data_IF_006911846819
#
_entry.id   IF_006911846819
#
_cell.length_a   1.000
_cell.length_b   1.000
_cell.length_c   1.000
_cell.angle_alpha   90.00
_cell.angle_beta   90.00
_cell.angle_gamma   90.00
#
_symmetry.space_group_name_H-M   'P 1'
#
loop_
_entity.id
_entity.type
_entity.pdbx_description
1 polymer ?
#
# COMPACT_ATOMS: atom_id res chain seq x y z
N UNK A 1 -24.57 34.47 14.10
CA UNK A 1 -23.41 35.85 15.47
C UNK A 1 -22.64 36.04 14.60
N UNK A 2 -22.52 37.34 14.46
CA UNK A 2 -21.34 38.19 13.91
C UNK A 2 -20.54 38.52 14.82
N UNK A 3 -18.76 38.79 14.37
CA UNK A 3 -17.75 38.84 15.50
C UNK A 3 -18.48 40.71 16.62
N UNK A 4 -19.27 41.13 15.99
CA UNK A 4 -19.78 42.30 16.91
C UNK A 4 -20.32 41.58 18.00
N UNK A 5 -21.26 40.77 18.14
CA UNK A 5 -21.79 39.65 19.24
C UNK A 5 -20.74 39.26 20.11
N UNK A 6 -19.94 39.74 20.05
CA UNK A 6 -18.93 39.25 21.34
C UNK A 6 -19.31 40.28 22.46
N UNK A 7 -19.89 40.17 23.59
CA UNK A 7 -20.30 40.77 24.36
C UNK A 7 -20.50 40.07 25.79
N UNK A 8 -21.21 41.28 26.57
CA UNK A 8 -21.09 40.47 28.11
C UNK A 8 -22.91 40.16 28.28
N UNK A 9 -23.53 38.99 27.79
CA UNK A 9 -24.70 38.69 28.16
C UNK A 9 -25.64 38.61 29.54
N UNK A 10 -27.08 39.52 30.00
CA UNK A 10 -27.14 38.96 31.05
C UNK A 10 -28.62 38.61 30.73
N UNK A 11 -29.04 38.15 31.51
CA UNK A 11 -30.84 37.72 31.89
C UNK A 11 -31.24 38.42 33.17
N UNK A 12 -32.61 39.33 32.58
CA UNK A 12 -32.93 39.92 33.24
C UNK A 12 -34.68 39.53 33.79
N UNK A 13 -35.42 39.31 34.61
CA UNK A 13 -36.80 38.95 34.65
C UNK A 13 -37.30 40.03 35.98
N UNK A 14 -38.41 40.52 35.50
CA UNK A 14 -39.12 41.38 36.21
C UNK A 14 -40.63 40.60 36.96
N UNK A 15 -41.25 40.31 38.17
CA UNK A 15 -41.97 39.53 38.24
C UNK A 15 -43.02 40.47 39.57
N UNK A 16 -44.37 40.20 39.54
CA UNK A 16 -44.90 41.36 40.57
C UNK A 16 -45.16 39.74 41.60
N UNK A 17 -44.42 40.79 43.08
CA UNK A 17 -44.50 39.79 43.89
C UNK A 17 -46.19 40.12 44.71
N UNK A 18 -46.37 39.34 45.89
CA UNK A 18 -47.94 39.95 46.58
C UNK A 18 -47.80 41.19 47.16
N UNK A 19 -47.10 41.84 47.48
CA UNK A 19 -47.01 43.20 48.16
C UNK A 19 -47.02 44.16 46.67
N UNK A 20 -47.82 43.69 45.20
CA UNK A 20 -47.87 44.43 44.01
C UNK A 20 -46.65 45.27 44.35
N UNK A 21 -45.27 45.14 44.04
CA UNK A 21 -43.88 45.79 43.97
C UNK A 21 -43.28 44.89 42.81
N UNK A 22 -43.13 45.25 41.69
CA UNK A 22 -42.26 45.07 40.91
C UNK A 22 -40.51 44.27 41.74
N UNK A 23 -40.55 43.37 41.28
CA UNK A 23 -39.14 43.01 41.73
C UNK A 23 -38.45 42.73 40.26
N UNK A 24 -37.25 43.16 40.11
CA UNK A 24 -36.51 43.16 39.05
C UNK A 24 -34.84 42.46 39.95
N UNK A 25 -34.90 41.01 39.13
CA UNK A 25 -33.46 39.92 39.25
C UNK A 25 -32.97 40.10 37.90
N UNK A 26 -31.51 40.01 38.36
CA UNK A 26 -30.72 40.16 37.19
C UNK A 26 -29.46 38.96 37.16
N UNK A 27 -28.50 38.43 36.22
CA UNK A 27 -27.61 37.60 36.64
C UNK A 27 -26.65 38.25 36.35
N UNK A 28 -25.62 37.49 37.03
CA UNK A 28 -23.81 37.74 36.74
C UNK A 28 -23.35 38.09 35.26
N UNK A 29 -24.55 37.87 34.70
CA UNK A 29 -23.56 37.60 33.32
C UNK A 29 -23.02 36.64 32.48
N UNK A 30 -22.87 36.46 31.37
CA UNK A 30 -22.23 35.31 30.87
C UNK A 30 -21.70 35.84 29.49
N UNK A 31 -19.92 35.70 29.52
CA UNK A 31 -19.50 36.62 28.25
C UNK A 31 -19.53 35.26 26.99
N UNK A 32 -20.25 35.97 26.16
CA UNK A 32 -20.14 34.96 24.69
C UNK A 32 -19.20 35.53 23.71
N UNK A 33 -18.42 35.06 23.66
CA UNK A 33 -17.06 35.28 22.49
C UNK A 33 -17.48 34.29 21.36
N UNK A 34 -17.51 35.43 20.01
CA UNK A 34 -17.96 34.96 19.02
C UNK A 34 -16.48 35.43 18.34
N UNK A 35 -15.52 33.93 17.90
CA UNK A 35 -14.58 34.08 17.22
C UNK A 35 -14.94 33.50 15.80
N UNK A 36 -14.64 33.89 14.78
CA UNK A 36 -13.99 33.38 13.62
C UNK A 36 -13.38 32.46 13.52
N UNK A 37 -13.40 31.36 14.38
CA UNK A 37 -12.77 30.39 14.06
C UNK A 37 -12.85 29.77 12.16
N UNK A 38 -12.13 29.91 11.69
CA UNK A 38 -11.29 29.20 10.20
C UNK A 38 -11.18 28.33 10.58
N UNK A 39 -12.65 27.20 10.84
CA UNK A 39 -12.59 25.41 11.14
C UNK A 39 -11.61 25.23 10.00
N UNK A 40 -10.42 24.72 10.44
CA UNK A 40 -9.54 24.51 9.36
C UNK A 40 -8.29 25.50 8.79
N UNK A 41 -7.11 25.37 8.98
CA UNK A 41 -6.46 25.86 8.49
C UNK A 41 -5.80 25.11 6.96
N UNK A 42 -6.62 26.27 5.88
CA UNK A 42 -6.30 25.29 4.61
C UNK A 42 -5.26 25.08 3.84
N UNK A 43 -4.23 25.82 4.75
CA UNK A 43 -2.97 25.84 3.89
C UNK A 43 -2.38 23.85 4.45
N UNK A 44 -2.64 23.38 5.85
CA UNK A 44 -2.05 22.40 6.41
C UNK A 44 -3.05 21.48 5.82
N UNK A 45 -4.63 21.43 5.31
CA UNK A 45 -4.91 20.72 4.83
C UNK A 45 -4.70 20.86 3.59
N UNK A 46 -4.13 21.40 2.58
CA UNK A 46 -3.41 21.27 1.48
C UNK A 46 -2.50 20.33 1.44
N UNK A 47 -1.76 20.70 2.46
CA UNK A 47 -0.57 19.97 2.37
C UNK A 47 -0.37 18.41 2.82
N UNK A 48 -1.37 18.38 4.01
CA UNK A 48 -1.63 16.79 4.14
C UNK A 48 -2.46 16.15 2.76
N UNK A 49 -3.20 16.84 2.20
CA UNK A 49 -3.38 16.11 0.84
C UNK A 49 -2.89 16.22 -0.04
N UNK A 50 -1.49 17.03 -0.29
CA UNK A 50 -0.45 17.11 -1.78
C UNK A 50 -0.03 15.45 -0.99
N UNK A 51 0.91 15.76 0.27
CA UNK A 51 1.71 14.55 0.92
C UNK A 51 0.98 13.12 0.83
N UNK A 52 -0.40 13.32 1.16
CA UNK A 52 -1.13 11.84 1.15
C UNK A 52 -0.94 11.90 -0.69
N UNK A 53 -0.72 12.37 -1.60
CA UNK A 53 -0.88 12.18 -3.03
C UNK A 53 0.35 11.68 -3.59
N UNK A 54 1.33 12.39 -2.75
CA UNK A 54 2.52 12.28 -3.17
C UNK A 54 3.12 10.78 -2.48
N UNK A 55 2.79 10.31 -1.45
CA UNK A 55 3.31 9.54 -0.88
C UNK A 55 2.63 8.41 -1.61
N UNK A 56 1.34 8.43 -1.72
CA UNK A 56 1.12 7.00 -3.00
C UNK A 56 1.16 6.98 -3.66
N UNK A 57 1.21 7.83 -4.55
CA UNK A 57 1.76 7.98 -6.02
C UNK A 57 3.70 7.46 -5.67
N UNK A 58 4.70 8.02 -5.21
CA UNK A 58 5.85 6.93 -5.10
C UNK A 58 5.42 5.86 -4.50
N UNK A 59 4.60 5.31 -3.79
CA UNK A 59 4.42 3.76 -3.19
C UNK A 59 4.37 3.10 -4.55
N UNK A 60 3.22 3.30 -4.93
CA UNK A 60 2.70 2.63 -6.11
C UNK A 60 3.67 2.74 -6.93
N UNK A 61 4.15 3.94 -7.91
CA UNK A 61 5.28 3.92 -8.50
C UNK A 61 6.73 2.58 -8.11
N UNK A 62 7.18 2.64 -6.92
CA UNK A 62 8.23 1.32 -6.33
C UNK A 62 7.67 0.22 -6.67
N UNK A 63 6.34 0.13 -6.38
CA UNK A 63 5.63 -1.20 -6.60
C UNK A 63 5.70 -2.18 -7.93
N UNK A 64 5.02 -0.70 -9.05
CA UNK A 64 5.23 -1.13 -10.57
C UNK A 64 7.01 -1.51 -10.73
N UNK A 65 7.57 -0.95 -10.88
CA UNK A 65 9.15 -0.76 -11.22
C UNK A 65 9.77 -1.92 -10.19
N UNK A 66 9.12 -2.52 -9.05
CA UNK A 66 9.67 -3.75 -8.90
C UNK A 66 9.29 -4.68 -9.20
N UNK A 67 7.68 -4.68 -9.63
CA UNK A 67 7.40 -5.87 -10.57
C UNK A 67 7.95 -6.25 -12.01
N UNK A 68 8.31 -4.58 -12.82
CA UNK A 68 8.47 -4.78 -13.92
C UNK A 68 10.21 -5.62 -13.91
N UNK A 69 10.80 -5.00 -12.44
CA UNK A 69 12.16 -5.48 -12.90
C UNK A 69 12.16 -6.54 -12.30
N UNK A 70 11.36 -7.27 -11.57
CA UNK A 70 11.43 -8.74 -11.15
C UNK A 70 10.90 -9.70 -12.67
N UNK A 71 9.96 -9.23 -13.21
CA UNK A 71 9.47 -9.64 -14.54
C UNK A 71 10.55 -9.75 -15.40
N UNK A 72 11.21 -8.44 -15.58
CA UNK A 72 12.38 -8.52 -16.36
C UNK A 72 13.63 -9.65 -16.14
N UNK A 73 13.76 -9.57 -14.49
CA UNK A 73 14.88 -10.51 -13.81
C UNK A 73 14.64 -11.44 -14.46
N UNK A 74 13.17 -12.05 -14.14
CA UNK A 74 12.62 -13.63 -14.60
C UNK A 74 12.75 -13.46 -16.15
N UNK A 75 12.23 -13.01 -16.87
CA UNK A 75 12.78 -13.29 -18.06
C UNK A 75 14.16 -13.39 -18.72
N UNK A 76 15.02 -12.53 -18.09
CA UNK A 76 16.45 -12.65 -18.36
C UNK A 76 16.53 -13.85 -17.78
N UNK A 77 16.43 -14.71 -16.36
CA UNK A 77 16.73 -16.09 -16.40
C UNK A 77 15.74 -17.07 -17.01
N UNK A 78 15.11 -17.23 -17.54
CA UNK A 78 13.85 -18.05 -17.99
C UNK A 78 14.77 -18.32 -19.24
N UNK A 79 15.88 -19.29 -18.83
CA UNK A 79 16.32 -20.40 -20.06
C UNK A 79 15.25 -20.82 -20.46
N UNK A 80 15.05 -20.46 -22.14
CA UNK A 80 13.77 -21.71 -23.08
C UNK A 80 14.79 -22.86 -23.11
N UNK A 81 13.45 -23.59 -22.54
CA UNK A 81 13.38 -24.83 -22.55
C UNK A 81 14.36 -25.78 -23.92
N UNK A 82 15.79 -25.75 -23.92
CA UNK A 82 16.06 -25.48 -25.67
C UNK A 82 14.83 -25.31 -27.00
N UNK A 83 15.87 -24.31 -27.66
CA UNK A 83 15.35 -23.79 -29.01
C UNK A 83 16.03 -25.38 -29.49
N UNK A 84 14.76 -25.52 -30.23
CA UNK A 84 14.84 -26.93 -30.90
C UNK A 84 15.89 -27.07 -31.96
N UNK A 85 17.04 -27.63 -31.36
CA UNK A 85 18.11 -27.58 -32.31
C UNK A 85 17.92 -28.11 -33.74
N UNK A 86 18.75 -27.33 -34.66
CA UNK A 86 18.60 -28.01 -35.69
C UNK A 86 18.96 -29.54 -35.80
N UNK A 87 18.13 -30.02 -36.82
CA UNK A 87 17.89 -31.41 -36.83
C UNK A 87 18.55 -32.18 -37.09
N UNK A 88 19.32 -33.07 -35.89
CA UNK A 88 20.63 -33.85 -35.74
C UNK A 88 20.36 -34.72 -37.30
N UNK A 89 22.17 -34.46 -38.05
CA UNK A 89 22.14 -34.88 -39.27
C UNK A 89 21.91 -36.49 -38.92
N UNK A 90 21.44 -37.10 -40.19
CA UNK A 90 21.00 -39.00 -39.75
C UNK A 90 22.40 -39.32 -39.62
N UNK A 91 22.27 -40.20 -38.24
CA UNK A 91 23.38 -41.35 -37.64
C UNK A 91 23.48 -42.56 -38.30
N UNK A 92 24.86 -42.64 -39.14
CA UNK A 92 24.76 -43.71 -39.98
C UNK A 92 24.83 -45.16 -39.05
N UNK A 93 23.31 -46.24 -39.72
CA UNK A 93 22.88 -47.05 -38.90
C UNK A 93 24.04 -47.87 -39.16
N UNK A 94 24.91 -48.28 -38.36
CA UNK A 94 25.85 -49.28 -37.90
C UNK A 94 24.99 -50.79 -37.91
N UNK A 95 24.52 -51.55 -39.69
CA UNK A 95 24.40 -52.69 -39.69
C UNK A 95 25.23 -53.71 -38.75
N UNK A 96 24.66 -53.94 -37.33
CA UNK A 96 25.69 -55.44 -36.29
C UNK A 96 24.74 -56.37 -37.38
N UNK A 97 25.95 -57.10 -37.44
CA UNK A 97 25.35 -58.42 -37.65
C UNK A 97 24.74 -59.42 -36.50
N UNK A 98 23.79 -59.95 -36.35
CA UNK A 98 23.03 -60.23 -35.45
C UNK A 98 23.85 -62.46 -36.05
N UNK A 99 24.78 -62.51 -34.83
CA UNK A 99 24.51 -63.86 -34.33
C UNK A 99 25.18 -64.04 -32.60
N UNK A 100 24.58 -64.32 -31.90
CA UNK A 100 24.71 -64.85 -30.28
C UNK A 100 24.83 -66.49 -30.56
N UNK A 101 25.26 -67.48 -30.12
CA UNK A 101 24.84 -67.59 -28.14
C UNK A 101 26.25 -68.40 -28.21
N UNK A 102 26.13 -67.96 -26.56
CA UNK A 102 26.76 -68.91 -25.43
C UNK A 102 28.33 -69.44 -25.40
N UNK A 103 29.01 -69.03 -24.40
CA UNK A 103 29.50 -69.33 -23.50
C UNK A 103 29.95 -68.68 -21.77
N UNK A 104 29.41 -68.52 -21.12
CA UNK A 104 29.78 -68.56 -20.17
C UNK A 104 30.65 -69.76 -19.42
N UNK A 105 31.77 -68.76 -18.87
CA UNK A 105 32.59 -69.42 -17.74
C UNK A 105 34.07 -69.10 -17.76
N UNK A 106 33.92 -68.57 -16.01
CA UNK A 106 35.13 -68.12 -15.20
C UNK A 106 36.55 -67.38 -15.74
N UNK A 107 36.76 -67.01 -14.48
CA UNK A 107 37.88 -66.35 -13.91
C UNK A 107 38.75 -65.07 -14.31
N UNK A 108 39.47 -63.96 -13.92
CA UNK A 108 39.58 -64.02 -12.57
C UNK A 108 39.70 -63.12 -12.25
N UNK A 109 40.37 -62.45 -10.53
CA UNK A 109 40.00 -61.22 -10.04
C UNK A 109 41.42 -61.10 -10.45
N UNK A 110 41.65 -59.25 -10.01
CA UNK A 110 43.16 -58.31 -9.52
C UNK A 110 42.71 -56.78 -10.03
N UNK A 111 42.27 -55.91 -8.62
CA UNK A 111 42.82 -55.78 -7.55
C UNK A 111 44.00 -54.64 -8.37
N UNK A 112 43.91 -53.63 -7.93
CA UNK A 112 44.02 -52.72 -6.80
C UNK A 112 44.16 -51.19 -6.55
N UNK A 113 43.46 -50.52 -5.71
CA UNK A 113 43.99 -49.14 -5.22
C UNK A 113 44.89 -48.77 -5.03
#
# INVERSE_FOLDING_TARGET
MQLQDTNLYFCTWSFVSEDIRPVHLSTNGTIIIVREELCGNPILDLVLIAFSVTAFTVIVLLFTGAMILRHRRFKKRFTPGRAAGPPRPPRPQHTCPQHQPYLVTSLDFRGTL
#
